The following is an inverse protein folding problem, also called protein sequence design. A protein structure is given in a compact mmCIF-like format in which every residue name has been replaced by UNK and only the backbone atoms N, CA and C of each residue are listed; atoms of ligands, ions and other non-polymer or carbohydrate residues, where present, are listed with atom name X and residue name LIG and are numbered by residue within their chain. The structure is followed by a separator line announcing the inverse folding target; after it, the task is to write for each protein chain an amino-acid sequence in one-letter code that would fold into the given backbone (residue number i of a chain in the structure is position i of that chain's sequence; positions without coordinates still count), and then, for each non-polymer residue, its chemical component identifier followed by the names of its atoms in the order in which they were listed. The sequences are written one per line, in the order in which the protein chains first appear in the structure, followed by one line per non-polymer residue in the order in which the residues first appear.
data_IF_588760326963
#
_entry.id   IF_588760326963
#
_cell.length_a   1.000
_cell.length_b   1.000
_cell.length_c   1.000
_cell.angle_alpha   90.00
_cell.angle_beta   90.00
_cell.angle_gamma   90.00
#
_symmetry.space_group_name_H-M   'P 1'
#
loop_
_entity.id
_entity.type
_entity.pdbx_description
1 polymer ?
#
# COMPACT_ATOMS: atom_id res chain seq x y z
N UNK A 1 26.96 -18.32 10.46
CA UNK A 1 25.54 -17.28 10.84
C UNK A 1 24.47 -17.23 9.92
N UNK A 2 24.56 -17.38 8.81
CA UNK A 2 24.05 -17.57 7.04
C UNK A 2 22.92 -18.92 7.98
N UNK A 3 23.42 -20.07 8.26
CA UNK A 3 21.99 -21.04 8.40
C UNK A 3 20.95 -20.53 9.45
N UNK A 4 21.36 -19.80 10.32
CA UNK A 4 20.33 -19.41 11.18
C UNK A 4 19.35 -17.96 10.57
N UNK A 5 20.00 -17.55 9.75
CA UNK A 5 18.66 -16.29 9.05
C UNK A 5 17.85 -17.24 7.88
N UNK A 6 18.68 -18.26 7.09
CA UNK A 6 18.05 -19.32 6.43
C UNK A 6 16.74 -20.11 7.19
N UNK A 7 17.22 -20.48 8.03
CA UNK A 7 15.75 -21.00 9.02
C UNK A 7 15.12 -20.00 9.80
N UNK A 8 15.08 -18.74 10.07
CA UNK A 8 14.31 -17.84 10.34
C UNK A 8 13.15 -17.73 9.02
N UNK A 9 13.89 -17.14 7.84
CA UNK A 9 12.82 -17.27 7.14
C UNK A 9 11.98 -18.45 6.41
N UNK A 10 12.75 -19.74 6.78
CA UNK A 10 11.77 -21.40 6.28
C UNK A 10 10.72 -21.17 7.35
N UNK A 11 11.06 -20.96 8.67
CA UNK A 11 10.03 -20.86 9.66
C UNK A 11 8.98 -19.74 9.21
N UNK A 12 9.05 -18.66 8.82
CA UNK A 12 8.48 -17.52 8.90
C UNK A 12 7.18 -18.08 7.85
N UNK A 13 7.70 -19.02 6.61
CA UNK A 13 7.19 -19.10 5.75
C UNK A 13 6.58 -20.40 6.08
N UNK A 14 6.90 -21.32 6.23
CA UNK A 14 6.26 -22.83 7.03
C UNK A 14 4.78 -22.43 7.87
N UNK A 15 5.27 -21.24 8.54
CA UNK A 15 4.52 -20.83 9.76
C UNK A 15 2.87 -20.57 8.89
N UNK A 16 3.33 -19.73 7.81
CA UNK A 16 2.19 -18.65 7.23
C UNK A 16 1.35 -20.01 6.17
N UNK A 17 2.18 -20.69 5.77
CA UNK A 17 1.78 -21.74 4.63
C UNK A 17 0.26 -22.50 5.42
N UNK A 18 1.40 -23.23 7.09
CA UNK A 18 0.72 -23.77 7.71
C UNK A 18 -0.59 -23.06 8.65
N UNK A 19 -0.62 -21.66 8.40
CA UNK A 19 -1.89 -21.54 8.69
C UNK A 19 -2.78 -21.04 7.74
N UNK A 20 -2.24 -20.72 6.48
CA UNK A 20 -3.39 -20.76 5.55
C UNK A 20 -4.13 -22.39 5.27
N UNK A 21 -3.35 -22.90 4.96
CA UNK A 21 -3.55 -24.67 4.84
C UNK A 21 -4.75 -25.30 6.17
N UNK A 22 -4.26 -24.31 7.12
CA UNK A 22 -5.09 -24.88 8.51
C UNK A 22 -6.72 -24.52 8.61
N UNK A 23 -6.15 -22.91 8.05
CA UNK A 23 -7.88 -22.42 8.11
C UNK A 23 -8.42 -22.92 6.68
N UNK A 24 -8.24 -23.03 5.16
CA UNK A 24 -9.11 -23.27 4.33
C UNK A 24 -9.38 -24.43 4.41
N UNK A 25 -8.52 -25.79 4.83
CA UNK A 25 -9.06 -26.83 5.54
C UNK A 25 -9.90 -27.70 7.06
N UNK A 26 -10.22 -26.49 7.54
CA UNK A 26 -10.57 -26.85 9.04
C UNK A 26 -9.58 -27.62 10.06
N UNK A 27 -8.57 -27.70 9.53
CA UNK A 27 -7.31 -28.46 10.00
C UNK A 27 -6.69 -28.17 11.38
N UNK A 28 -7.20 -28.56 12.50
CA UNK A 28 -6.78 -27.66 14.06
C UNK A 28 -5.15 -27.60 14.07
N UNK A 29 -4.57 -29.15 13.88
CA UNK A 29 -3.23 -29.06 14.44
C UNK A 29 -2.15 -28.78 12.97
N UNK A 30 -2.32 -28.02 12.00
CA UNK A 30 -1.79 -27.22 10.92
C UNK A 30 -1.93 -25.76 11.62
N UNK A 31 -2.88 -25.58 11.96
CA UNK A 31 -3.47 -23.72 13.31
C UNK A 31 -2.30 -24.53 14.31
N UNK A 32 -2.45 -25.45 15.37
CA UNK A 32 -1.87 -25.05 16.05
C UNK A 32 -0.38 -24.98 15.79
N UNK A 33 0.35 -26.01 14.90
CA UNK A 33 1.78 -26.05 14.29
C UNK A 33 2.47 -25.21 13.95
N UNK A 34 0.94 -24.24 13.30
CA UNK A 34 1.44 -23.08 12.53
C UNK A 34 1.81 -21.64 13.98
N UNK A 35 1.02 -21.57 14.77
CA UNK A 35 1.67 -20.85 15.99
C UNK A 35 2.45 -20.99 16.57
N UNK A 36 3.13 -22.57 16.66
CA UNK A 36 4.39 -22.72 17.53
C UNK A 36 5.50 -22.55 16.87
N UNK A 37 5.32 -22.83 14.95
CA UNK A 37 6.53 -21.86 14.01
C UNK A 37 6.77 -20.64 13.78
N UNK A 38 5.61 -19.65 14.06
CA UNK A 38 5.77 -18.42 14.42
C UNK A 38 6.31 -18.09 15.35
N UNK A 39 6.12 -18.46 16.31
CA UNK A 39 6.43 -17.89 18.04
C UNK A 39 8.58 -18.47 17.94
N UNK A 40 8.68 -19.41 17.09
CA UNK A 40 10.34 -19.80 16.74
C UNK A 40 10.83 -19.34 15.65
N UNK A 41 10.01 -18.67 14.66
CA UNK A 41 10.40 -17.92 13.52
C UNK A 41 10.64 -16.31 14.07
N UNK A 42 9.76 -16.15 14.83
CA UNK A 42 9.86 -14.41 15.57
C UNK A 42 11.20 -14.32 16.34
N UNK A 43 11.21 -15.35 17.63
CA UNK A 43 12.25 -15.90 18.16
C UNK A 43 13.77 -15.68 17.32
N UNK A 44 13.84 -16.48 16.49
CA UNK A 44 14.78 -16.81 15.82
C UNK A 44 15.56 -15.39 14.64
N UNK A 45 14.36 -14.71 14.77
CA UNK A 45 14.38 -13.23 13.79
C UNK A 45 14.63 -11.66 14.61
N UNK A 46 14.98 -11.97 15.96
CA UNK A 46 14.85 -11.09 16.72
C UNK A 46 16.26 -11.34 17.39
N UNK A 47 17.08 -12.27 17.21
CA UNK A 47 18.03 -13.06 17.58
C UNK A 47 18.83 -12.26 16.85
N UNK A 48 18.58 -12.90 15.15
CA UNK A 48 19.44 -12.50 14.13
C UNK A 48 19.56 -11.04 13.70
N UNK A 49 18.94 -10.29 14.51
CA UNK A 49 18.58 -8.62 14.24
C UNK A 49 19.52 -8.06 15.50
N UNK A 50 19.98 -8.50 16.39
CA UNK A 50 20.64 -8.35 17.38
C UNK A 50 22.53 -9.02 17.27
N UNK A 51 22.62 -9.78 16.26
CA UNK A 51 23.71 -10.82 16.37
C UNK A 51 24.50 -10.64 15.06
N UNK A 52 24.37 -9.58 13.72
CA UNK A 52 24.73 -9.85 12.45
C UNK A 52 25.49 -8.52 11.91
N UNK A 53 26.31 -8.42 11.13
CA UNK A 53 26.72 -7.36 10.40
C UNK A 53 25.73 -7.20 9.43
N UNK A 54 24.86 -7.93 9.15
CA UNK A 54 24.47 -8.20 7.71
C UNK A 54 22.80 -8.68 7.98
N UNK A 55 22.38 -7.24 8.72
CA UNK A 55 20.94 -7.31 9.66
C UNK A 55 19.95 -6.94 8.28
N UNK A 56 20.47 -6.67 7.21
CA UNK A 56 19.20 -5.87 6.15
C UNK A 56 19.62 -7.05 5.21
N UNK A 57 19.27 -8.30 5.01
CA UNK A 57 19.58 -9.20 3.93
C UNK A 57 18.57 -9.45 3.52
N UNK A 58 18.15 -9.94 2.37
CA UNK A 58 17.05 -10.52 1.31
C UNK A 58 16.38 -11.37 1.97
N UNK A 59 17.16 -12.31 2.64
CA UNK A 59 16.64 -13.42 3.71
C UNK A 59 15.44 -12.85 4.90
N UNK A 60 15.68 -11.81 5.43
CA UNK A 60 15.08 -11.29 7.03
C UNK A 60 13.85 -10.54 6.20
N UNK A 61 14.42 -9.61 5.30
CA UNK A 61 12.94 -8.75 4.96
C UNK A 61 11.98 -10.33 4.18
N UNK A 62 12.11 -11.34 3.77
CA UNK A 62 11.48 -12.31 3.23
C UNK A 62 11.13 -12.78 4.32
N UNK A 63 11.39 -13.13 5.51
CA UNK A 63 11.37 -13.49 7.30
C UNK A 63 9.90 -12.74 7.53
N UNK A 64 9.99 -10.74 7.59
CA UNK A 64 9.84 -10.26 7.97
C UNK A 64 7.87 -9.55 6.96
N UNK A 65 7.95 -10.21 5.72
CA UNK A 65 7.07 -9.71 5.20
C UNK A 65 6.21 -11.13 5.60
N UNK A 66 6.44 -12.49 5.72
CA UNK A 66 5.95 -13.81 5.95
C UNK A 66 5.27 -13.45 6.97
N UNK A 67 5.89 -13.23 8.57
CA UNK A 67 5.62 -12.41 9.71
C UNK A 67 4.66 -11.83 9.74
N UNK A 68 4.64 -10.89 9.03
CA UNK A 68 3.37 -9.85 9.10
C UNK A 68 2.60 -10.51 8.24
N UNK A 69 2.38 -11.06 7.12
CA UNK A 69 1.35 -11.73 6.62
C UNK A 69 0.44 -12.84 7.22
N UNK A 70 1.39 -13.97 8.39
CA UNK A 70 0.38 -14.23 9.03
C UNK A 70 0.10 -13.72 10.01
N UNK A 71 0.72 -13.25 10.66
CA UNK A 71 -0.70 -11.69 12.05
C UNK A 71 -1.92 -11.34 10.59
N UNK A 72 -1.82 -10.74 9.57
CA UNK A 72 -2.98 -10.00 8.98
C UNK A 72 -3.99 -11.72 9.20
N UNK A 73 -3.61 -12.62 8.35
CA UNK A 73 -4.77 -14.00 8.64
C UNK A 73 -5.19 -14.53 9.91
N UNK A 74 -4.47 -14.33 11.02
CA UNK A 74 -4.34 -14.98 12.17
C UNK A 74 -5.28 -13.66 13.08
N UNK A 75 -5.80 -12.83 12.23
CA UNK A 75 -6.91 -12.51 12.86
C UNK A 75 -6.52 -11.51 14.70
N UNK A 76 -4.98 -11.02 14.44
CA UNK A 76 -4.77 -11.28 16.00
C UNK A 76 -4.96 -9.99 16.87
N UNK A 77 -4.73 -8.96 16.03
CA UNK A 77 -5.04 -7.62 16.60
C UNK A 77 -5.05 -6.40 15.71
N UNK A 78 -6.34 -5.35 15.72
CA UNK A 78 -6.72 -4.92 14.78
C UNK A 78 -5.86 -3.71 14.55
N UNK A 79 -4.82 -3.08 15.09
CA UNK A 79 -3.99 -2.44 15.04
C UNK A 79 -2.65 -2.89 14.85
N UNK A 80 -2.42 -4.44 14.73
CA UNK A 80 -1.08 -5.00 15.13
C UNK A 80 -0.44 -5.22 13.52
N UNK A 81 -1.13 -4.42 12.25
CA UNK A 81 -0.75 -4.22 10.99
C UNK A 81 0.15 -3.34 10.83
N UNK A 82 -0.49 -2.09 12.06
CA UNK A 82 0.39 -0.64 11.86
C UNK A 82 1.89 -0.97 12.28
N UNK A 83 2.21 -1.85 13.64
CA UNK A 83 2.93 -2.13 14.10
C UNK A 83 4.01 -2.93 13.31
N UNK A 84 3.76 -3.92 12.46
CA UNK A 84 4.40 -4.51 11.14
C UNK A 84 4.67 -3.38 10.32
N UNK A 85 3.60 -2.51 9.60
CA UNK A 85 4.31 -1.74 8.71
C UNK A 85 5.30 -0.43 9.17
N UNK A 86 5.39 -0.32 10.42
CA UNK A 86 6.56 0.62 10.71
C UNK A 86 7.80 -0.53 11.00
N UNK A 87 7.82 -1.83 11.59
CA UNK A 87 8.87 -2.38 11.44
C UNK A 87 9.75 -2.58 9.69
N UNK A 88 8.93 -3.05 8.90
CA UNK A 88 9.04 -2.78 7.37
C UNK A 88 9.58 -1.52 7.22
N UNK A 89 8.89 -0.64 7.01
CA UNK A 89 9.09 0.48 6.62
C UNK A 89 10.63 1.15 7.28
N UNK A 90 10.88 1.03 8.54
CA UNK A 90 12.16 1.05 9.46
C UNK A 90 13.22 -0.13 8.82
N UNK A 91 12.96 -1.33 8.03
CA UNK A 91 13.76 -2.12 8.18
C UNK A 91 14.37 -1.64 6.14
N UNK A 92 13.27 -1.36 5.21
CA UNK A 92 13.07 -1.30 4.22
C UNK A 92 13.94 0.42 4.09
N UNK A 93 13.99 1.37 4.70
CA UNK A 93 14.29 2.41 4.84
C UNK A 93 16.01 2.00 4.64
N UNK A 94 16.45 1.02 5.57
CA UNK A 94 18.01 1.15 6.22
C UNK A 94 18.35 0.43 5.10
N UNK A 95 17.92 -0.35 4.32
CA UNK A 95 18.49 -1.05 3.18
C UNK A 95 18.80 -0.34 1.96
N UNK A 96 18.14 0.92 1.95
CA UNK A 96 18.18 2.18 0.71
C UNK A 96 17.26 1.71 -0.37
N UNK A 97 17.13 2.83 -1.09
CA UNK A 97 16.59 2.10 -2.54
C UNK A 97 17.67 1.19 -3.82
N UNK A 98 19.12 1.58 -3.32
CA UNK A 98 19.55 0.64 -4.74
C UNK A 98 19.66 -0.70 -4.29
N UNK A 99 18.81 -1.10 -3.28
CA UNK A 99 18.92 -2.86 -2.77
C UNK A 99 17.95 -2.87 -3.14
N UNK A 100 16.91 -2.18 -3.37
CA UNK A 100 15.72 -2.86 -4.69
C UNK A 100 15.89 -3.25 -5.64
N UNK A 101 16.46 -2.83 -6.73
CA UNK A 101 17.33 -2.99 -7.86
C UNK A 101 17.26 -4.51 -7.88
N UNK A 102 17.46 -5.67 -7.10
CA UNK A 102 17.50 -7.55 -7.23
C UNK A 102 16.22 -7.42 -7.46
N UNK A 103 15.90 -8.70 -8.97
CA UNK A 103 14.55 -9.04 -8.49
C UNK A 103 13.92 -9.09 -7.70
N UNK A 104 14.25 -9.74 -6.26
CA UNK A 104 13.69 -10.16 -4.75
C UNK A 104 13.69 -8.75 -4.29
N UNK A 105 14.62 -7.85 -4.29
CA UNK A 105 14.37 -6.80 -3.19
C UNK A 105 13.14 -5.76 -4.24
N UNK A 106 13.05 -5.88 -5.97
CA UNK A 106 12.16 -5.20 -6.50
C UNK A 106 10.76 -5.53 -6.46
N UNK A 107 10.44 -6.96 -6.39
CA UNK A 107 9.57 -7.66 -5.95
C UNK A 107 8.77 -7.23 -4.71
N UNK A 108 9.57 -7.38 -3.37
CA UNK A 108 9.13 -7.22 -2.31
C UNK A 108 9.35 -5.34 -2.16
N UNK A 109 9.91 -4.96 -2.74
CA UNK A 109 9.40 -3.24 -2.95
C UNK A 109 8.40 -2.99 -3.03
N UNK A 110 8.08 -3.25 -4.76
CA UNK A 110 6.65 -3.19 -4.96
C UNK A 110 5.31 -3.45 -3.96
N UNK A 111 5.41 -4.81 -3.34
CA UNK A 111 4.38 -5.12 -2.85
C UNK A 111 4.37 -4.07 -1.61
N UNK A 112 5.01 -3.81 -1.02
CA UNK A 112 5.48 -2.96 0.75
C UNK A 112 5.36 -1.49 0.35
N UNK A 113 5.31 -0.73 -0.50
CA UNK A 113 5.32 0.54 -1.03
C UNK A 113 3.36 0.58 -0.75
N UNK A 114 2.59 -0.14 -1.12
CA UNK A 114 1.14 0.83 -1.22
C UNK A 114 0.99 0.45 0.44
N UNK A 115 1.10 -0.68 0.81
CA UNK A 115 1.17 -1.03 2.34
C UNK A 115 1.67 0.40 3.20
N UNK A 116 2.88 0.69 3.08
CA UNK A 116 3.56 1.78 3.70
C UNK A 116 3.25 3.37 3.53
N UNK A 117 2.31 3.44 2.53
CA UNK A 117 2.02 4.75 1.72
C UNK A 117 0.55 4.53 2.76
N UNK A 118 -0.29 4.06 2.40
CA UNK A 118 -1.61 3.84 2.87
C UNK A 118 -1.37 3.68 4.71
N UNK A 119 -0.31 3.00 5.34
CA UNK A 119 -0.09 3.46 6.87
C UNK A 119 0.54 5.35 7.09
N UNK A 120 0.89 5.71 5.78
CA UNK A 120 1.54 6.97 6.26
C UNK A 120 0.47 8.23 6.12
N UNK A 121 -0.29 7.56 5.06
CA UNK A 121 -2.02 7.99 4.89
C UNK A 121 -2.57 8.19 6.49
N UNK A 122 -3.31 7.37 7.08
CA UNK A 122 -3.91 7.10 7.96
C UNK A 122 -3.56 7.26 9.26
N UNK A 123 -1.82 7.57 9.44
CA UNK A 123 -1.68 7.97 10.60
C UNK A 123 -1.20 9.77 10.47
N UNK A 124 -1.10 10.27 9.37
CA UNK A 124 -1.19 11.44 8.96
C UNK A 124 0.70 11.78 9.73
N UNK A 125 1.46 11.08 8.66
CA UNK A 125 2.48 10.72 9.11
C UNK A 125 3.50 10.60 7.65
N UNK A 126 4.55 11.43 7.67
CA UNK A 126 5.49 11.11 5.96
C UNK A 126 5.62 9.86 5.82
N UNK A 127 6.34 9.71 4.87
CA UNK A 127 7.05 8.14 4.56
C UNK A 127 8.80 8.80 3.66
N UNK A 128 9.47 8.21 3.79
CA UNK A 128 10.71 7.60 3.16
C UNK A 128 10.37 7.78 1.41
N UNK A 129 9.64 6.95 1.34
CA UNK A 129 8.86 7.22 -0.39
C UNK A 129 8.52 8.62 -0.96
N UNK A 130 8.83 9.03 -0.23
CA UNK A 130 8.05 10.78 -0.33
C UNK A 130 9.74 10.95 -1.35
N UNK A 131 10.94 10.94 -1.14
CA UNK A 131 12.17 11.02 -1.75
C UNK A 131 12.02 10.89 -2.94
N UNK A 132 12.94 11.68 -3.65
CA UNK A 132 12.79 11.39 -5.41
C UNK A 132 14.04 10.09 -5.68
N UNK A 133 14.81 10.18 -4.48
CA UNK A 133 15.65 8.77 -4.84
C UNK A 133 14.90 7.23 -4.49
N UNK A 134 13.82 6.89 -3.72
CA UNK A 134 12.45 6.19 -3.81
C UNK A 134 12.00 5.61 -4.66
N UNK A 135 11.97 6.73 -5.58
CA UNK A 135 11.04 6.93 -6.73
C UNK A 135 12.00 6.73 -8.35
N UNK A 136 13.10 6.92 -8.05
CA UNK A 136 13.58 6.65 -9.21
C UNK A 136 14.92 5.58 -9.16
N UNK A 137 15.53 5.62 -8.62
CA UNK A 137 16.92 4.53 -8.21
C UNK A 137 16.60 3.30 -8.59
N UNK A 138 14.97 2.94 -7.96
CA UNK A 138 14.98 0.94 -8.03
C UNK A 138 14.51 0.91 -9.72
N UNK A 139 14.33 2.12 -10.50
CA UNK A 139 14.34 1.84 -12.07
C UNK A 139 15.35 2.36 -12.61
N UNK A 140 16.79 2.45 -12.18
CA UNK A 140 17.37 3.21 -12.65
C UNK A 140 18.03 2.14 -14.15
N UNK A 141 18.46 0.84 -13.98
CA UNK A 141 18.77 0.16 -14.52
C UNK A 141 17.69 -0.37 -15.76
N UNK A 142 16.62 -0.63 -15.18
CA UNK A 142 15.76 -0.94 -16.21
C UNK A 142 14.37 0.29 -16.25
N UNK A 143 14.24 1.20 -16.59
CA UNK A 143 13.32 3.02 -17.00
C UNK A 143 12.14 2.04 -17.35
N UNK A 144 11.91 1.27 -18.19
CA UNK A 144 10.37 0.81 -18.87
C UNK A 144 9.78 -0.67 -18.14
N UNK A 145 10.26 -1.12 -16.93
CA UNK A 145 9.96 -1.65 -16.10
C UNK A 145 8.74 -1.14 -15.27
N UNK A 146 8.63 0.60 -15.10
CA UNK A 146 8.32 1.20 -14.56
C UNK A 146 6.60 1.33 -14.90
N UNK A 147 5.96 0.45 -14.50
CA UNK A 147 4.52 0.30 -14.72
C UNK A 147 3.54 1.67 -14.44
N UNK A 148 2.06 1.32 -14.76
CA UNK A 148 1.60 2.91 -14.79
C UNK A 148 1.03 3.05 -12.80
N UNK A 149 0.86 1.80 -12.73
CA UNK A 149 0.58 1.65 -10.87
C UNK A 149 1.79 2.36 -9.77
N UNK A 150 3.15 2.05 -10.64
CA UNK A 150 4.12 2.85 -9.69
C UNK A 150 4.19 3.95 -9.67
N UNK A 151 3.97 5.13 -10.79
CA UNK A 151 3.71 6.30 -10.90
C UNK A 151 2.27 6.55 -9.91
N UNK A 152 1.62 6.06 -9.92
CA UNK A 152 0.15 6.49 -9.10
C UNK A 152 0.35 6.35 -7.73
N UNK A 153 1.46 5.19 -7.39
CA UNK A 153 2.42 5.04 -5.77
C UNK A 153 2.82 6.22 -5.21
N UNK A 154 3.70 6.04 -6.28
CA UNK A 154 4.59 7.48 -6.46
C UNK A 154 3.70 8.78 -5.82
N UNK A 155 2.74 9.33 -6.49
CA UNK A 155 1.99 10.33 -6.43
C UNK A 155 1.43 10.02 -4.79
N UNK A 156 0.99 9.21 -4.77
CA UNK A 156 0.24 8.46 -3.30
C UNK A 156 1.02 8.87 -2.06
N UNK A 157 2.27 8.49 -2.48
CA UNK A 157 3.68 8.64 -1.65
C UNK A 157 3.62 10.38 -1.53
N UNK A 158 4.01 11.06 -2.37
CA UNK A 158 3.62 12.95 -2.32
C UNK A 158 2.41 13.06 -1.26
N UNK A 159 1.56 12.43 -1.43
CA UNK A 159 0.12 12.74 -0.83
C UNK A 159 -0.05 12.43 0.48
N UNK A 160 0.74 11.50 1.37
CA UNK A 160 1.02 11.24 2.21
C UNK A 160 1.95 12.19 3.10
N UNK A 161 3.14 12.85 2.42
CA UNK A 161 3.84 13.58 2.28
C UNK A 161 3.12 15.51 3.26
N UNK A 162 2.19 15.01 1.97
CA UNK A 162 1.33 16.85 2.14
C UNK A 162 0.83 16.55 3.09
N UNK A 163 -0.32 15.21 3.80
CA UNK A 163 -0.67 15.01 4.68
C UNK A 163 0.06 15.06 6.25
N UNK A 164 1.11 15.10 6.44
CA UNK A 164 1.60 14.84 7.11
C UNK A 164 2.32 16.39 7.42
N UNK A 165 2.63 17.25 6.59
CA UNK A 165 3.07 18.83 6.40
C UNK A 165 1.82 19.74 7.38
N UNK A 166 0.52 18.93 6.56
CA UNK A 166 -0.70 19.71 6.56
C UNK A 166 -1.37 19.59 8.54
N UNK A 167 -1.35 18.16 8.96
CA UNK A 167 -0.96 17.73 10.56
C UNK A 167 -0.10 18.39 10.79
N UNK A 168 1.25 19.00 10.51
CA UNK A 168 2.06 19.63 11.54
C UNK A 168 2.05 21.52 11.27
N UNK A 169 1.09 21.99 10.45
CA UNK A 169 0.95 23.08 10.41
C UNK A 169 0.77 23.49 12.09
N UNK A 170 1.76 24.66 12.19
CA UNK A 170 1.57 26.00 13.39
C UNK A 170 0.92 26.84 12.70
N UNK A 171 0.03 27.33 12.76
CA UNK A 171 -0.94 29.14 12.55
C UNK A 171 -0.23 30.16 12.67
N UNK A 172 0.83 29.88 13.92
CA UNK A 172 1.49 31.05 14.74
C UNK A 172 2.81 31.36 13.89
N UNK A 173 3.26 30.45 13.13
CA UNK A 173 4.54 30.38 12.83
C UNK A 173 4.38 31.80 11.56
N UNK A 174 5.69 32.56 11.85
CA UNK A 174 5.66 33.98 10.80
C UNK A 174 5.93 33.41 9.29
N UNK A 175 6.31 32.52 9.20
CA UNK A 175 6.25 31.80 7.63
C UNK A 175 4.93 31.47 7.07
N UNK A 176 3.97 31.14 7.92
CA UNK A 176 2.45 30.18 7.99
C UNK A 176 2.19 30.61 6.06
N UNK A 177 1.89 32.22 5.75
CA UNK A 177 1.59 32.05 4.41
C UNK A 177 2.48 31.86 3.46
N UNK A 178 3.73 31.31 3.60
CA UNK A 178 4.86 31.19 2.77
C UNK A 178 4.93 29.81 2.79
N UNK A 179 4.73 28.82 3.51
CA UNK A 179 4.39 27.71 4.02
C UNK A 179 3.35 26.85 3.47
N UNK A 180 1.97 27.52 3.82
CA UNK A 180 1.19 27.17 2.96
C UNK A 180 0.84 27.46 1.30
N UNK A 181 0.94 28.87 0.86
CA UNK A 181 1.22 28.83 -0.74
C UNK A 181 2.56 27.81 -1.09
N UNK A 182 3.47 27.57 -0.40
CA UNK A 182 4.05 26.72 -1.28
C UNK A 182 3.55 25.65 -1.23
N UNK A 183 2.97 25.00 -0.28
CA UNK A 183 2.08 23.26 -0.35
C UNK A 183 0.55 23.39 -0.75
N UNK A 184 0.83 24.54 -0.90
CA UNK A 184 -0.84 24.82 -2.35
C UNK A 184 -0.06 24.09 -3.82
N UNK A 185 0.97 24.90 -3.61
CA UNK A 185 1.55 24.73 -5.19
C UNK A 185 1.70 23.01 -5.49
N UNK A 186 2.45 22.69 -4.28
CA UNK A 186 3.05 20.92 -4.21
C UNK A 186 1.63 20.53 -4.87
N UNK A 187 0.79 20.23 -3.83
CA UNK A 187 -0.93 19.79 -4.14
C UNK A 187 -1.28 19.96 -5.19
N UNK A 188 -1.38 21.01 -5.64
CA UNK A 188 -2.15 21.09 -7.20
C UNK A 188 -1.49 20.37 -7.92
N UNK A 189 0.01 20.52 -8.54
CA UNK A 189 1.14 19.83 -9.13
C UNK A 189 0.64 18.40 -8.57
N UNK A 190 0.61 18.16 -7.45
CA UNK A 190 0.46 15.88 -7.82
C UNK A 190 -1.10 16.09 -7.92
N UNK A 191 -1.87 16.83 -8.10
CA UNK A 191 -3.46 16.28 -8.96
C UNK A 191 -3.47 16.82 -10.00
N UNK A 192 -2.89 17.57 -10.59
CA UNK A 192 -2.51 17.62 -12.15
C UNK A 192 -1.73 16.37 -12.44
N UNK A 193 -0.52 15.96 -11.74
CA UNK A 193 0.33 14.46 -12.54
C UNK A 193 -0.82 13.61 -12.35
N UNK A 194 -2.00 13.14 -11.08
CA UNK A 194 -2.53 12.67 -11.19
C UNK A 194 -3.67 13.07 -12.28
N UNK A 195 -4.27 13.74 -12.72
CA UNK A 195 -5.29 13.98 -14.14
C UNK A 195 -4.36 13.12 -15.18
N UNK A 196 -2.98 13.58 -15.49
CA UNK A 196 -2.56 13.73 -16.76
C UNK A 196 -2.35 11.96 -16.02
N UNK A 197 -1.94 11.84 -15.53
CA UNK A 197 -1.50 9.82 -15.32
C UNK A 197 -2.99 9.35 -15.59
N UNK A 198 -4.33 9.28 -14.90
CA UNK A 198 -5.56 8.85 -15.62
C UNK A 198 -6.01 9.15 -16.75
N UNK A 199 -5.72 10.27 -17.54
CA UNK A 199 -5.55 10.07 -19.33
C UNK A 199 -4.92 9.43 -19.94
N UNK A 200 -3.81 9.26 -19.56
CA UNK A 200 -2.93 8.41 -19.82
C UNK A 200 -3.43 6.86 -20.03
N UNK A 201 -3.52 6.55 -18.51
CA UNK A 201 -4.02 5.17 -18.55
C UNK A 201 -5.35 4.75 -19.38
N UNK A 202 -6.37 5.63 -19.09
CA UNK A 202 -7.34 6.06 -19.73
C UNK A 202 -7.27 5.37 -21.44
N UNK A 203 -6.68 6.42 -22.10
CA UNK A 203 -6.06 6.23 -23.23
C UNK A 203 -5.45 5.24 -23.84
N UNK A 204 -4.87 4.72 -22.91
CA UNK A 204 -4.16 2.89 -23.24
C UNK A 204 -5.19 1.46 -23.01
N UNK A 205 -5.74 2.02 -22.01
CA UNK A 205 -7.28 0.61 -21.77
C UNK A 205 -8.37 0.54 -22.48
N UNK A 206 -8.62 0.35 -23.64
CA UNK A 206 -9.74 0.46 -24.35
C UNK A 206 -10.85 0.12 -23.88
N UNK A 207 -10.79 -0.77 -22.78
CA UNK A 207 -12.12 -1.35 -22.31
C UNK A 207 -11.51 -2.41 -21.20
N UNK A 208 -11.00 -1.44 -19.61
CA UNK A 208 -10.77 -1.52 -18.63
C UNK A 208 -11.71 -3.01 -17.92
N UNK A 209 -12.77 -2.73 -18.19
CA UNK A 209 -13.46 -3.81 -17.73
C UNK A 209 -14.74 -3.84 -18.74
N UNK A 210 -15.60 -5.16 -18.69
CA UNK A 210 -16.39 -5.28 -19.47
C UNK A 210 -17.55 -6.04 -18.58
N UNK A 211 -19.29 -5.18 -19.05
CA UNK A 211 -20.34 -6.05 -17.72
C UNK A 211 -20.65 -7.16 -18.22
N UNK A 212 -20.43 -8.52 -17.79
CA UNK A 212 -21.21 -9.72 -17.73
C UNK A 212 -22.45 -9.97 -17.55
N UNK A 213 -23.23 -10.60 -18.32
CA UNK A 213 -24.87 -11.13 -18.23
C UNK A 213 -24.14 -11.80 -16.95
N UNK A 214 -25.60 -11.64 -15.77
CA UNK A 214 -25.64 -12.68 -14.40
C UNK A 214 -25.68 -13.99 -15.01
N UNK A 215 -25.23 -15.24 -14.33
CA UNK A 215 -25.82 -16.32 -14.60
C UNK A 215 -27.06 -16.66 -13.94
N UNK A 216 -28.25 -16.99 -15.22
CA UNK A 216 -29.38 -16.98 -14.28
C UNK A 216 -29.96 -18.10 -13.31
N UNK A 217 -28.58 -19.24 -13.30
CA UNK A 217 -28.90 -20.32 -12.37
C UNK A 217 -28.48 -20.16 -10.95
N UNK A 218 -27.90 -19.19 -10.18
CA UNK A 218 -27.53 -19.92 -9.19
C UNK A 218 -28.09 -18.30 -7.86
N UNK A 219 -29.46 -18.44 -7.34
CA UNK A 219 -29.49 -17.36 -6.40
C UNK A 219 -30.19 -15.81 -6.52
N UNK A 220 -30.54 -15.11 -5.75
CA UNK A 220 -30.35 -13.64 -6.17
C UNK A 220 -29.09 -13.35 -6.63
N UNK A 221 -28.53 -12.48 -6.90
CA UNK A 221 -26.74 -12.01 -7.23
C UNK A 221 -26.49 -10.88 -5.98
N UNK A 222 -25.64 -11.10 -5.65
CA UNK A 222 -25.03 -10.46 -4.35
C UNK A 222 -24.94 -9.03 -5.04
N UNK A 223 -24.49 -8.98 -6.06
CA UNK A 223 -23.96 -7.90 -6.38
C UNK A 223 -24.84 -7.76 -8.03
N UNK A 224 -25.81 -6.40 -8.63
CA UNK A 224 -26.43 -6.03 -9.29
C UNK A 224 -26.29 -6.26 -10.55
N UNK A 225 -24.47 -6.10 -10.48
CA UNK A 225 -23.40 -5.63 -11.71
C UNK A 225 -22.28 -6.60 -11.53
N UNK A 226 -21.79 -7.41 -12.79
CA UNK A 226 -20.49 -8.30 -12.82
C UNK A 226 -20.08 -7.72 -13.82
N UNK A 227 -19.12 -7.35 -13.12
CA UNK A 227 -17.75 -6.06 -14.25
C UNK A 227 -16.68 -7.74 -14.79
N UNK A 228 -15.75 -8.11 -15.68
CA UNK A 228 -14.92 -8.51 -16.22
C UNK A 228 -13.70 -7.96 -16.35
N UNK A 229 -12.55 -8.25 -15.56
CA UNK A 229 -11.20 -7.14 -16.00
C UNK A 229 -10.53 -8.19 -17.00
N UNK A 230 -9.65 -7.79 -17.98
CA UNK A 230 -8.81 -8.09 -18.59
C UNK A 230 -7.44 -9.13 -17.65
N UNK A 231 -7.29 -8.22 -16.67
CA UNK A 231 -6.22 -8.42 -15.74
C UNK A 231 -6.97 -8.14 -13.89
N UNK A 232 -6.12 -8.88 -12.66
CA UNK A 232 -6.36 -8.76 -11.47
C UNK A 232 -6.15 -7.21 -11.16
N UNK A 233 -5.26 -6.98 -11.74
CA UNK A 233 -4.62 -5.54 -11.28
C UNK A 233 -5.58 -4.37 -11.73
N UNK A 234 -6.53 -5.09 -13.28
CA UNK A 234 -7.19 -3.41 -14.07
C UNK A 234 -8.19 -3.52 -13.02
N UNK A 235 -8.70 -4.46 -12.46
CA UNK A 235 -9.85 -4.53 -11.54
C UNK A 235 -9.46 -3.59 -9.86
N UNK A 236 -7.69 -3.71 -9.71
CA UNK A 236 -7.55 -3.13 -8.83
C UNK A 236 -7.00 -1.52 -8.71
N UNK A 237 -6.76 -1.10 -10.09
CA UNK A 237 -6.54 0.23 -10.83
C UNK A 237 -7.52 0.99 -11.09
N UNK A 238 -8.85 0.02 -11.61
CA UNK A 238 -9.71 1.13 -12.45
C UNK A 238 -11.02 0.77 -10.81
N UNK A 239 -11.00 0.31 -10.00
CA UNK A 239 -11.86 0.31 -8.87
C UNK A 239 -11.40 1.69 -8.31
N UNK A 240 -12.36 3.13 -7.90
CA UNK A 240 -12.28 3.93 -8.23
C UNK A 240 -11.69 4.13 -6.56
N UNK A 241 -11.76 3.26 -5.38
CA UNK A 241 -11.78 3.03 -4.19
C UNK A 241 -10.43 3.53 -3.69
N UNK A 242 -9.19 3.31 -4.59
CA UNK A 242 -7.78 3.77 -4.07
C UNK A 242 -7.11 5.11 -4.51
N UNK A 243 -7.54 5.17 -5.84
CA UNK A 243 -7.62 6.94 -6.40
C UNK A 243 -8.73 7.76 -5.64
N UNK A 244 -9.77 7.31 -5.28
CA UNK A 244 -10.87 7.73 -4.78
C UNK A 244 -11.01 8.19 -3.38
N UNK A 245 -10.25 7.17 -2.74
CA UNK A 245 -9.44 7.57 -1.08
C UNK A 245 -8.59 8.60 -1.03
N UNK A 246 -7.72 8.46 -1.94
CA UNK A 246 -6.57 9.61 -2.15
C UNK A 246 -7.10 10.48 -2.27
N UNK A 247 -7.92 11.16 -3.09
CA UNK A 247 -8.39 12.11 -3.87
C UNK A 247 -9.28 12.98 -2.71
N UNK A 248 -10.76 11.72 -2.65
CA UNK A 248 -11.47 12.32 -1.63
C UNK A 248 -10.80 13.10 -0.03
N UNK A 249 -9.62 12.19 0.82
CA UNK A 249 -9.47 12.38 1.87
C UNK A 249 -8.37 13.79 1.89
N UNK A 250 -7.93 13.88 0.74
CA UNK A 250 -6.97 15.42 0.43
C UNK A 250 -7.98 16.44 -0.20
N UNK A 251 -8.95 16.24 -0.94
CA UNK A 251 -10.00 17.24 -1.16
C UNK A 251 -10.88 18.23 0.37
N UNK A 252 -11.41 16.98 1.31
CA UNK A 252 -11.26 17.03 2.40
C UNK A 252 -11.45 17.45 3.18
N UNK A 253 -9.70 17.88 2.86
CA UNK A 253 -9.00 18.57 4.40
C UNK A 253 -8.56 19.75 3.63
N UNK A 254 -8.47 19.76 2.30
CA UNK A 254 -7.83 21.21 1.89
C UNK A 254 -9.10 22.07 1.44
N UNK A 255 -9.81 21.53 1.64
CA UNK A 255 -11.58 22.41 1.58
C UNK A 255 -12.12 22.03 2.68
N UNK A 256 -12.05 22.78 3.66
CA UNK A 256 -13.10 22.93 4.98
C UNK A 256 -13.58 23.94 5.43
N UNK A 257 -14.55 24.79 5.27
CA UNK A 257 -15.52 25.39 5.80
C UNK A 257 -16.30 24.13 6.66
N UNK A 258 -16.35 24.11 7.76
CA UNK A 258 -17.11 23.70 8.41
C UNK A 258 -18.71 23.67 8.37
N UNK A 259 -19.67 22.88 7.81
CA UNK A 259 -20.99 22.31 8.38
C UNK A 259 -21.22 20.88 8.33
N UNK A 260 -21.82 20.63 9.36
CA UNK A 260 -22.76 19.37 9.69
C UNK A 260 -23.94 18.70 8.75
N UNK A 261 -23.56 17.50 8.70
CA UNK A 261 -24.83 16.47 8.44
C UNK A 261 -24.43 15.49 7.79
N UNK A 262 -24.97 14.68 8.67
CA UNK A 262 -25.45 13.01 8.70
C UNK A 262 -25.49 11.99 7.20
N UNK A 263 -24.99 10.69 7.19
CA UNK A 263 -25.28 9.79 6.95
C UNK A 263 -24.57 9.24 5.02
N UNK A 264 -23.76 9.02 4.68
CA UNK A 264 -23.86 8.07 3.87
C UNK A 264 -24.01 6.91 3.14
N UNK A 265 -25.15 6.67 2.51
CA UNK A 265 -25.39 5.38 1.77
C UNK A 265 -24.37 5.16 0.62
N UNK A 266 -23.77 3.67 0.87
CA UNK A 266 -22.92 3.67 -0.86
C UNK A 266 -23.45 3.14 -1.76
N UNK A 267 -24.05 4.07 -2.64
CA UNK A 267 -24.66 3.25 -3.67
C UNK A 267 -24.28 3.85 -5.09
N UNK A 268 -23.88 2.78 -5.90
CA UNK A 268 -22.97 3.26 -7.15
C UNK A 268 -24.01 3.76 -7.68
N UNK A 269 -23.63 5.14 -8.44
CA UNK A 269 -24.39 5.93 -9.32
C UNK A 269 -23.34 5.94 -10.77
N UNK A 270 -22.96 5.86 -11.43
CA UNK A 270 -22.25 6.76 -12.47
C UNK A 270 -22.05 8.29 -12.79
N UNK A 271 -20.81 8.58 -11.91
CA UNK A 271 -20.91 9.85 -12.02
C UNK A 271 -19.92 10.01 -13.67
N UNK A 272 -21.00 10.79 -14.00
CA UNK A 272 -21.12 11.41 -15.26
C UNK A 272 -19.63 12.22 -15.83
N UNK A 273 -18.37 11.85 -16.30
CA UNK A 273 -17.32 12.25 -16.92
C UNK A 273 -17.13 13.84 -17.04
N UNK A 274 -18.08 14.29 -16.57
CA UNK A 274 -18.63 16.37 -17.33
C UNK A 274 -18.00 17.50 -15.64
N UNK A 275 -18.11 16.67 -14.44
CA UNK A 275 -17.89 17.26 -13.67
C UNK A 275 -16.87 18.17 -13.20
N UNK A 276 -15.31 17.63 -13.65
CA UNK A 276 -13.83 18.45 -13.71
C UNK A 276 -13.48 19.21 -14.53
N UNK A 277 -14.28 20.01 -15.33
CA UNK A 277 -13.83 21.00 -16.09
C UNK A 277 -13.44 22.08 -15.43
N UNK A 278 -14.23 22.54 -14.26
CA UNK A 278 -13.83 24.00 -13.70
C UNK A 278 -13.05 23.76 -12.00
N UNK A 279 -12.24 23.82 -12.06
CA UNK A 279 -11.54 24.10 -10.51
C UNK A 279 -9.96 24.49 -11.42
#
# INVERSE_FOLDING_TARGET
MVKKSKLACQKSWVALAALVFGQAHNHRDATASAHELYGQALSAFRHGLSCSDDRFAEDRLASLTALYMYEMLAFRMEEGWMFHANGLGWFMERRGPRQQKSFTGKSTFLEHRILLITKSIISGQSTFLCDSAWKKLPWEDDPASKSAVDYLVDIGADIAGYIAQIKGYDNKNRNYEFERSRLTRQVASSLQELNIWWQQWEANHTRPASEVALHQGTGEPVFPTLLDYDMPWTGFTGDENIATAIVEYTSAHCLHRPRNTTRRYCGYTKLNSLAWYHI
#
